data_IF_635966045020
#
_entry.id   IF_635966045020
#
_cell.length_a   1.000
_cell.length_b   1.000
_cell.length_c   1.000
_cell.angle_alpha   90.00
_cell.angle_beta   90.00
_cell.angle_gamma   90.00
#
_symmetry.space_group_name_H-M   'P 1'
#
loop_
_entity.id
_entity.type
_entity.pdbx_description
1 polymer ?
#
# COMPACT_ATOMS: atom_id res chain seq x y z
N UNK A 1 21.54 8.87 0.20
CA UNK A 1 21.78 7.81 1.16
C UNK A 1 20.38 6.68 -0.34
N UNK A 2 20.65 5.72 -0.35
CA UNK A 2 20.20 4.79 -1.04
C UNK A 2 19.77 3.42 -0.81
N UNK A 3 18.56 2.92 -0.84
CA UNK A 3 18.45 1.23 -1.01
C UNK A 3 18.08 0.89 -2.89
N UNK A 4 19.14 0.61 -3.17
CA UNK A 4 19.02 -0.13 -4.79
C UNK A 4 18.90 -1.88 -5.12
N UNK A 5 18.64 -1.98 -6.22
CA UNK A 5 18.78 -3.52 -6.23
C UNK A 5 18.79 -3.45 -7.75
N UNK A 6 19.32 -4.92 -8.47
CA UNK A 6 19.67 -5.30 -10.26
C UNK A 6 18.34 -6.01 -10.74
N UNK A 7 17.21 -5.85 -9.78
CA UNK A 7 15.72 -6.71 -10.46
C UNK A 7 14.70 -6.16 -10.30
N UNK A 8 13.70 -5.90 -10.67
CA UNK A 8 12.60 -6.10 -10.17
C UNK A 8 11.66 -6.57 -9.18
N UNK A 9 10.78 -5.98 -9.00
CA UNK A 9 10.48 -6.94 -7.33
C UNK A 9 9.21 -8.11 -8.05
N UNK A 10 9.45 -9.01 -7.17
CA UNK A 10 8.92 -10.09 -7.67
C UNK A 10 7.39 -10.41 -6.71
N UNK A 11 7.70 -9.75 -5.27
CA UNK A 11 6.43 -9.31 -4.25
C UNK A 11 6.72 -8.59 -4.04
N UNK A 12 5.42 -8.06 -3.11
CA UNK A 12 5.61 -6.48 -2.38
C UNK A 12 5.96 -6.25 -1.19
N UNK A 13 6.68 -7.30 -0.67
CA UNK A 13 8.01 -6.67 0.48
C UNK A 13 9.07 -6.24 -0.51
N UNK A 14 9.31 -6.56 -1.51
CA UNK A 14 10.31 -6.47 -2.48
C UNK A 14 10.57 -4.81 -3.13
N UNK A 15 8.69 -4.82 -2.92
CA UNK A 15 8.87 -3.25 -4.04
C UNK A 15 9.41 -1.85 -2.80
N UNK A 16 9.26 -0.89 -3.61
CA UNK A 16 9.96 0.41 -2.92
C UNK A 16 9.14 1.41 -2.48
N UNK A 17 8.88 1.73 -1.55
CA UNK A 17 8.21 2.43 -0.97
C UNK A 17 8.05 4.06 -1.64
N UNK A 18 7.18 4.91 -1.82
CA UNK A 18 6.92 6.36 -1.70
C UNK A 18 5.34 6.50 -1.31
N UNK A 19 5.53 7.71 -0.73
CA UNK A 19 4.41 8.15 -0.29
C UNK A 19 4.48 9.94 0.14
N UNK A 20 3.07 10.72 0.33
CA UNK A 20 3.32 11.90 0.97
C UNK A 20 2.88 12.20 2.23
N UNK A 21 2.58 11.50 2.87
CA UNK A 21 1.09 10.95 4.08
C UNK A 21 0.13 10.37 4.16
N UNK A 22 -0.89 11.34 2.88
CA UNK A 22 -2.27 10.64 2.76
C UNK A 22 -1.52 9.60 1.43
N UNK A 23 -1.30 9.40 0.29
CA UNK A 23 -1.34 8.94 -0.71
C UNK A 23 0.06 8.03 -0.73
N UNK A 24 -0.03 6.94 -1.05
CA UNK A 24 1.10 6.26 -1.26
C UNK A 24 1.09 4.76 -2.16
N UNK A 25 1.97 4.49 -2.24
CA UNK A 25 2.65 3.64 -3.48
C UNK A 25 3.22 2.54 -3.36
N UNK A 26 3.16 1.65 -3.76
CA UNK A 26 4.73 0.48 -3.56
C UNK A 26 4.99 0.34 -5.01
N UNK A 27 5.88 0.77 -5.54
CA UNK A 27 6.58 0.48 -6.84
C UNK A 27 7.76 -0.45 -7.42
N UNK A 28 6.93 -1.17 -7.97
CA UNK A 28 7.99 -2.91 -8.48
C UNK A 28 8.71 -2.78 -9.35
N UNK A 29 8.76 -2.09 -10.43
CA UNK A 29 10.32 -1.60 -10.96
C UNK A 29 10.08 -3.05 -12.65
N UNK A 30 9.50 -3.07 -12.87
CA UNK A 30 8.96 -4.00 -14.15
C UNK A 30 9.12 -3.28 -15.49
N UNK A 31 9.75 -4.35 -16.22
CA UNK A 31 10.08 -3.44 -17.66
C UNK A 31 9.18 -3.77 -18.82
N UNK A 32 8.16 -5.01 -18.96
CA UNK A 32 7.31 -4.71 -19.63
C UNK A 32 6.23 -3.95 -19.36
N UNK A 33 6.08 -5.05 -17.76
CA UNK A 33 4.67 -4.59 -16.98
C UNK A 33 5.19 -3.62 -16.03
N UNK A 34 4.67 -2.47 -15.35
CA UNK A 34 5.24 -1.71 -14.17
C UNK A 34 3.78 -1.78 -13.17
N UNK A 35 4.23 -2.15 -12.20
CA UNK A 35 3.24 -2.35 -10.93
C UNK A 35 3.12 -0.99 -10.10
N UNK A 36 2.24 -0.25 -9.85
CA UNK A 36 2.61 0.66 -8.16
C UNK A 36 1.17 0.10 -8.05
N UNK A 37 1.03 -0.50 -6.57
CA UNK A 37 -0.18 -1.20 -5.83
C UNK A 37 -0.03 0.44 -5.38
N UNK A 38 -1.13 1.02 -4.80
CA UNK A 38 -1.72 2.14 -4.35
C UNK A 38 -2.24 1.91 -3.48
N UNK A 39 -2.39 3.23 -2.43
CA UNK A 39 -2.87 3.19 -1.12
C UNK A 39 -3.49 4.94 -0.97
N UNK A 40 -4.49 5.04 -0.17
CA UNK A 40 -4.95 6.10 0.39
C UNK A 40 -4.88 6.39 1.46
N UNK A 41 -4.57 6.51 2.72
CA UNK A 41 -5.02 6.85 4.42
C UNK A 41 -6.08 6.92 4.86
N UNK A 42 -7.06 7.20 4.18
CA UNK A 42 -8.66 7.33 4.54
C UNK A 42 -9.56 6.52 3.81
N UNK A 43 -8.88 5.57 3.17
CA UNK A 43 -9.81 4.28 2.43
C UNK A 43 -9.58 3.13 3.61
N UNK A 44 -10.49 3.02 4.59
CA UNK A 44 -11.27 2.28 5.46
C UNK A 44 -12.91 1.67 5.22
N UNK A 45 -12.61 0.04 5.87
CA UNK A 45 -13.73 -0.47 5.66
C UNK A 45 -14.77 0.35 6.73
N UNK A 46 -16.34 0.01 6.59
CA UNK A 46 -17.23 0.19 7.04
C UNK A 46 -17.74 1.58 7.31
N UNK A 47 -17.64 2.61 8.16
CA UNK A 47 -18.26 3.86 8.52
C UNK A 47 -17.96 4.13 10.01
N UNK A 48 -18.52 5.39 10.34
CA UNK A 48 -19.06 6.01 11.42
C UNK A 48 -19.56 5.03 12.50
N UNK A 49 -19.45 4.79 13.41
CA UNK A 49 -20.39 4.06 14.10
C UNK A 49 -20.02 4.42 15.92
N UNK A 50 -20.79 3.91 16.59
CA UNK A 50 -20.61 3.87 18.26
C UNK A 50 -20.10 2.31 18.09
N UNK A 51 -19.57 2.39 18.59
CA UNK A 51 -18.97 0.57 19.27
C UNK A 51 -19.39 0.28 20.50
N UNK A 52 -19.78 0.96 21.15
CA UNK A 52 -19.88 0.73 22.46
C UNK A 52 -21.53 -0.12 22.77
N UNK A 53 -21.35 -1.06 23.73
CA UNK A 53 -22.55 -1.65 23.42
C UNK A 53 -23.55 -0.78 25.08
N UNK A 54 -24.29 -0.90 24.94
CA UNK A 54 -25.29 0.16 25.32
C UNK A 54 -25.38 -0.41 27.29
N UNK A 55 -25.42 -1.57 27.37
CA UNK A 55 -25.62 -2.79 28.50
C UNK A 55 -24.43 -3.19 28.77
N UNK A 56 -23.61 -3.17 28.27
CA UNK A 56 -22.33 -4.01 29.14
C UNK A 56 -21.71 -3.50 30.42
N UNK A 57 -22.21 -2.26 30.51
CA UNK A 57 -21.58 -2.14 32.37
C UNK A 57 -22.78 -2.70 33.34
N UNK A 58 -24.02 -3.42 32.70
CA UNK A 58 -24.23 -4.09 33.50
C UNK A 58 -23.52 -5.33 34.45
N UNK A 59 -22.82 -5.86 33.18
CA UNK A 59 -22.57 -7.03 33.82
C UNK A 59 -20.76 -6.47 34.66
N UNK A 60 -20.29 -5.41 34.20
CA UNK A 60 -19.17 -4.99 35.35
C UNK A 60 -18.71 -5.61 36.48
N UNK A 61 -20.14 -5.31 36.89
CA UNK A 61 -19.85 -5.83 38.55
C UNK A 61 -19.53 -7.48 38.82
N UNK A 62 -20.25 -8.12 38.00
CA UNK A 62 -20.22 -9.45 37.85
C UNK A 62 -18.80 -9.90 37.48
N UNK A 63 -18.77 -9.39 36.25
CA UNK A 63 -16.49 -9.17 35.94
C UNK A 63 -15.99 -9.34 36.70
N UNK A 64 -16.18 -8.48 37.84
CA UNK A 64 -14.99 -7.62 38.62
C UNK A 64 -15.13 -9.28 40.05
N UNK A 65 -16.30 -9.13 40.47
CA UNK A 65 -16.67 -10.77 41.42
C UNK A 65 -15.51 -11.62 40.89
N UNK A 66 -16.17 -11.91 39.72
CA UNK A 66 -14.89 -13.33 39.19
C UNK A 66 -13.93 -13.13 38.94
N UNK A 67 -13.26 -11.60 38.97
CA UNK A 67 -11.51 -11.78 38.90
C UNK A 67 -11.13 -12.22 40.54
N UNK A 68 -11.64 -11.78 41.13
CA UNK A 68 -11.64 -11.40 42.76
C UNK A 68 -11.59 -12.55 43.46
N UNK A 69 -11.88 -13.67 42.72
CA UNK A 69 -12.43 -14.97 42.75
C UNK A 69 -11.65 -16.31 42.00
N UNK A 70 -10.74 -15.69 41.70
CA UNK A 70 -10.18 -16.36 40.39
C UNK A 70 -10.53 -16.93 39.26
N UNK A 71 -11.38 -16.92 38.97
CA UNK A 71 -12.25 -17.80 38.05
C UNK A 71 -12.23 -17.22 36.33
N UNK A 72 -11.21 -16.76 36.11
CA UNK A 72 -10.66 -16.14 34.96
C UNK A 72 -11.44 -16.73 33.50
N UNK A 73 -11.97 -18.25 33.73
CA UNK A 73 -12.47 -18.56 32.17
C UNK A 73 -14.22 -18.35 32.43
N UNK A 74 -14.58 -17.94 33.59
CA UNK A 74 -16.03 -17.50 33.99
C UNK A 74 -15.83 -15.96 33.36
N UNK A 75 -14.74 -15.41 33.63
CA UNK A 75 -14.91 -13.82 33.70
C UNK A 75 -14.67 -13.70 32.06
N UNK A 76 -13.88 -14.28 31.27
CA UNK A 76 -13.38 -14.15 30.51
C UNK A 76 -14.88 -14.52 28.96
N UNK A 77 -15.41 -15.19 29.35
CA UNK A 77 -16.56 -15.81 28.59
C UNK A 77 -17.88 -14.53 28.92
N UNK A 78 -17.77 -14.26 29.81
CA UNK A 78 -18.41 -12.98 30.14
C UNK A 78 -18.54 -11.55 29.61
N UNK A 79 -17.08 -11.20 29.79
CA UNK A 79 -16.45 -10.15 28.60
C UNK A 79 -16.70 -10.50 27.26
N UNK A 80 -16.07 -11.90 27.00
CA UNK A 80 -15.96 -11.95 24.99
C UNK A 80 -17.87 -12.01 25.14
N UNK A 81 -18.88 -12.16 25.10
CA UNK A 81 -20.44 -12.66 25.58
C UNK A 81 -21.04 -10.64 25.31
N UNK A 82 -20.47 -10.06 26.58
CA UNK A 82 -21.40 -9.08 27.24
C UNK A 82 -20.73 -7.87 26.78
N UNK A 83 -19.27 -7.78 27.10
CA UNK A 83 -18.78 -6.52 27.69
C UNK A 83 -17.87 -5.66 26.30
N UNK A 84 -17.47 -6.58 25.37
CA UNK A 84 -16.77 -6.38 24.35
C UNK A 84 -17.98 -5.42 23.05
N UNK A 85 -17.05 -4.16 22.40
CA UNK A 85 -17.70 -3.21 21.31
C UNK A 85 -18.74 -4.36 20.45
N UNK A 86 -19.43 -3.63 19.98
CA UNK A 86 -20.45 -4.38 18.48
C UNK A 86 -20.42 -3.15 17.14
N UNK A 87 -19.21 -4.06 16.59
CA UNK A 87 -18.78 -5.04 16.20
C UNK A 87 -17.53 -4.99 17.56
N UNK A 88 -16.77 -6.14 17.93
CA UNK A 88 -16.13 -5.99 18.39
C UNK A 88 -14.12 -5.54 18.04
N UNK A 89 -14.45 -5.59 16.30
CA UNK A 89 -13.24 -5.12 15.80
C UNK A 89 -13.34 -3.77 15.25
N UNK A 90 -12.43 -3.35 14.97
CA UNK A 90 -12.18 -1.82 14.21
C UNK A 90 -12.34 -1.88 12.80
N UNK A 91 -12.67 -1.32 12.01
CA UNK A 91 -12.97 -1.48 10.54
C UNK A 91 -11.08 -1.91 9.87
N UNK A 92 -11.19 -2.89 9.25
CA UNK A 92 -9.84 -2.58 8.44
C UNK A 92 -9.68 -1.39 7.57
N UNK A 93 -7.85 -1.51 7.18
CA UNK A 93 -7.63 -0.50 5.92
C UNK A 93 -7.56 -1.31 5.14
N UNK A 94 -8.02 -0.04 4.03
CA UNK A 94 -8.45 -1.43 2.34
C UNK A 94 -7.12 -0.86 1.89
N UNK A 95 -7.14 -1.37 0.28
CA UNK A 95 -5.85 -1.07 -0.63
C UNK A 95 -6.77 -0.62 -1.59
N UNK A 96 -6.06 0.38 -2.30
CA UNK A 96 -7.47 1.42 -3.01
C UNK A 96 -7.14 0.76 -4.81
N UNK A 97 -5.78 0.25 -4.90
CA UNK A 97 -6.09 -0.67 -6.12
C UNK A 97 -4.75 -0.77 -6.89
N UNK A 98 -4.28 -1.15 -7.50
CA UNK A 98 -3.03 -0.76 -8.84
C UNK A 98 -3.37 -0.40 -10.15
N UNK A 99 -2.04 0.26 -9.62
CA UNK A 99 -1.77 1.27 -11.17
C UNK A 99 -0.87 0.29 -12.16
N UNK A 100 -1.29 -0.14 -13.65
CA UNK A 100 -0.87 -1.29 -13.90
C UNK A 100 -0.31 -0.39 -15.19
N UNK A 101 1.20 -0.35 -16.03
CA UNK A 101 1.51 0.22 -17.09
C UNK A 101 1.84 -0.97 -17.93
N UNK A 102 1.27 -0.68 -18.88
CA UNK A 102 2.68 -2.20 -20.15
C UNK A 102 3.30 -1.27 -20.71
N UNK A 103 4.44 -1.54 -20.92
CA UNK A 103 5.37 -0.68 -21.27
C UNK A 103 5.84 -1.11 -22.83
N UNK A 104 5.66 0.01 -23.95
CA UNK A 104 5.97 -0.51 -25.18
C UNK A 104 7.66 -0.62 -25.49
N UNK A 105 7.53 -1.35 -26.67
CA UNK A 105 9.26 -1.94 -26.61
C UNK A 105 9.47 -3.51 -27.10
N UNK A 106 10.51 -3.45 -28.07
CA UNK A 106 11.05 -5.23 -27.90
C UNK A 106 12.30 -5.29 -27.49
N UNK A 107 12.60 -6.15 -27.63
CA UNK A 107 13.93 -6.41 -27.77
C UNK A 107 14.83 -6.73 -26.09
N UNK A 108 15.55 -7.45 -25.71
CA UNK A 108 16.32 -7.42 -24.96
C UNK A 108 16.26 -6.32 -23.88
N UNK A 109 16.49 -6.65 -22.42
CA UNK A 109 16.40 -5.51 -21.34
C UNK A 109 17.72 -5.76 -20.48
N UNK A 110 18.66 -4.92 -20.78
CA UNK A 110 20.11 -4.61 -19.92
C UNK A 110 20.34 -3.41 -18.98
N UNK A 111 21.37 -3.92 -18.22
CA UNK A 111 21.24 -2.43 -17.79
C UNK A 111 20.72 -2.01 -16.30
N UNK A 112 19.66 -3.13 -15.82
CA UNK A 112 18.66 -2.71 -15.43
C UNK A 112 19.20 -2.62 -13.83
N UNK A 113 18.72 -1.19 -12.83
CA UNK A 113 18.90 -1.05 -11.90
C UNK A 113 17.38 -0.39 -11.28
N UNK A 114 17.15 -0.51 -10.21
CA UNK A 114 15.67 0.04 -9.26
C UNK A 114 16.45 0.70 -8.16
N UNK A 115 16.20 1.63 -7.57
CA UNK A 115 16.37 2.56 -6.52
C UNK A 115 15.59 3.18 -5.45
N UNK A 116 15.87 3.56 -4.46
CA UNK A 116 14.93 4.50 -3.37
C UNK A 116 16.09 5.74 -3.06
N UNK A 117 16.00 6.84 -3.46
CA UNK A 117 16.98 7.45 -3.21
C UNK A 117 16.00 8.60 -1.88
N UNK A 118 16.87 8.41 -0.55
CA UNK A 118 15.52 8.75 0.41
C UNK A 118 15.72 9.72 1.04
N UNK A 119 17.03 10.77 0.18
CA UNK A 119 17.36 12.01 0.54
C UNK A 119 16.52 13.34 -0.71
N UNK A 120 15.83 12.40 -1.84
CA UNK A 120 15.05 13.05 -2.45
C UNK A 120 13.24 12.60 -2.81
N UNK A 121 13.57 11.13 -1.74
CA UNK A 121 12.55 10.95 -1.81
C UNK A 121 11.79 10.06 -3.05
N UNK A 122 12.31 9.85 -4.33
CA UNK A 122 12.33 9.36 -4.97
C UNK A 122 13.09 7.77 -5.34
N UNK A 123 11.03 6.83 -6.10
CA UNK A 123 11.52 5.78 -6.42
C UNK A 123 12.07 5.78 -7.80
N UNK A 124 13.60 5.23 -8.20
CA UNK A 124 13.73 5.80 -10.40
C UNK A 124 14.42 3.89 -10.25
N UNK A 125 13.73 4.01 -11.20
CA UNK A 125 14.27 2.71 -12.21
C UNK A 125 14.49 2.99 -13.72
N UNK A 126 15.83 2.27 -13.91
CA UNK A 126 16.51 2.81 -15.38
C UNK A 126 16.74 1.13 -15.96
N UNK A 127 16.38 1.08 -17.25
CA UNK A 127 17.08 0.36 -17.96
C UNK A 127 17.61 0.84 -19.26
N UNK A 128 17.91 -0.65 -20.09
CA UNK A 128 18.39 -0.20 -21.56
C UNK A 128 17.59 -1.60 -21.98
N UNK A 129 16.93 -1.01 -23.21
CA UNK A 129 15.93 -2.47 -24.04
C UNK A 129 15.96 -1.42 -25.94
N UNK A 130 16.45 -2.50 -26.93
CA UNK A 130 16.73 -2.07 -28.12
C UNK A 130 17.08 -0.97 -27.96
N UNK A 131 18.76 -1.15 -27.46
CA UNK A 131 19.43 0.13 -27.38
C UNK A 131 19.21 1.00 -26.80
N UNK A 132 17.84 1.47 -26.25
CA UNK A 132 17.75 2.97 -25.83
C UNK A 132 17.34 2.90 -24.13
N UNK A 133 18.27 3.80 -23.44
CA UNK A 133 17.85 4.21 -22.10
C UNK A 133 16.62 4.50 -21.95
N UNK A 134 15.95 4.04 -20.66
CA UNK A 134 14.41 4.07 -20.25
C UNK A 134 14.77 4.66 -18.50
N UNK A 135 13.92 5.23 -18.23
CA UNK A 135 14.30 6.08 -16.76
C UNK A 135 12.88 6.09 -16.59
N UNK A 136 12.37 5.78 -15.30
CA UNK A 136 11.23 6.18 -15.06
C UNK A 136 11.76 6.28 -13.17
N UNK A 137 10.72 7.91 -13.25
CA UNK A 137 10.74 7.91 -11.70
C UNK A 137 9.51 8.07 -11.12
N UNK A 138 9.65 8.12 -9.90
CA UNK A 138 8.24 7.45 -8.82
C UNK A 138 8.50 8.64 -8.02
N UNK A 139 7.41 9.26 -7.26
CA UNK A 139 7.17 9.89 -5.72
C UNK A 139 5.68 10.56 -5.71
N UNK A 140 5.50 10.53 -4.04
CA UNK A 140 4.24 11.39 -4.15
C UNK A 140 4.13 12.64 -3.66
N UNK A 141 4.07 13.87 -4.48
CA UNK A 141 4.54 15.49 -3.90
C UNK A 141 3.39 15.76 -2.88
N UNK A 142 3.39 16.08 -1.54
CA UNK A 142 3.37 16.29 -0.62
C UNK A 142 2.42 17.72 -0.96
N UNK A 143 3.40 19.01 -1.04
CA UNK A 143 2.92 20.15 -1.73
C UNK A 143 1.82 20.22 -2.48
N UNK A 144 1.36 19.31 -3.36
CA UNK A 144 0.74 19.15 -4.79
C UNK A 144 -0.47 17.66 -4.50
N UNK A 145 -0.09 17.00 -3.45
CA UNK A 145 -1.20 16.16 -3.39
C UNK A 145 -1.30 15.05 -4.35
N UNK A 146 -0.54 14.49 -5.16
CA UNK A 146 -0.29 13.71 -5.74
C UNK A 146 0.77 12.65 -6.03
N UNK A 147 0.37 11.45 -6.46
CA UNK A 147 1.53 10.60 -7.11
C UNK A 147 1.91 10.73 -8.61
N UNK A 148 3.35 10.95 -8.59
CA UNK A 148 3.63 10.93 -9.91
C UNK A 148 4.57 10.35 -10.46
N UNK A 149 4.14 9.75 -11.62
CA UNK A 149 4.94 8.89 -12.91
C UNK A 149 5.57 9.71 -13.83
N UNK A 150 6.94 9.52 -13.92
CA UNK A 150 7.54 10.46 -15.00
C UNK A 150 8.58 9.23 -15.63
N UNK A 151 8.00 8.71 -17.25
CA UNK A 151 8.46 8.28 -17.90
C UNK A 151 9.68 8.67 -19.09
N UNK A 152 10.98 8.43 -18.88
CA UNK A 152 11.61 9.45 -19.73
C UNK A 152 12.34 8.26 -20.75
N UNK A 153 12.94 8.27 -21.83
CA UNK A 153 13.99 7.58 -23.32
C UNK A 153 14.87 8.61 -23.27
N UNK A 154 15.97 8.05 -23.70
CA UNK A 154 17.28 9.51 -24.35
C UNK A 154 17.16 8.87 -26.00
N UNK A 155 15.94 8.57 -26.74
CA UNK A 155 15.29 8.19 -28.04
C UNK A 155 13.99 9.13 -27.82
N UNK A 156 14.07 10.21 -29.07
CA UNK A 156 12.97 10.45 -29.48
C UNK A 156 11.95 9.67 -30.00
N UNK A 157 10.39 9.76 -29.03
CA UNK A 157 9.49 8.72 -29.58
C UNK A 157 9.66 7.88 -29.08
N UNK A 158 10.55 7.31 -28.41
CA UNK A 158 10.85 6.05 -27.62
C UNK A 158 10.06 5.74 -26.27
N UNK A 159 9.04 7.00 -26.02
CA UNK A 159 8.37 6.21 -25.16
C UNK A 159 6.79 5.88 -25.15
N UNK A 160 6.31 5.03 -25.20
CA UNK A 160 4.57 4.54 -25.33
C UNK A 160 4.72 3.73 -24.38
N UNK A 161 3.33 3.59 -23.51
CA UNK A 161 2.93 3.12 -23.28
C UNK A 161 0.98 3.13 -22.70
N UNK A 162 0.50 1.69 -22.33
CA UNK A 162 -0.88 1.99 -21.53
C UNK A 162 -1.19 1.91 -20.54
N UNK A 163 -2.12 2.43 -19.87
CA UNK A 163 -2.30 2.47 -18.51
C UNK A 163 -3.54 1.97 -18.17
N UNK A 164 -3.69 1.44 -17.23
CA UNK A 164 -4.64 0.53 -16.42
C UNK A 164 -4.54 0.42 -15.13
N UNK A 165 -5.82 1.22 -14.41
CA UNK A 165 -6.58 0.84 -13.21
C UNK A 165 -7.19 -0.44 -12.69
N UNK A 166 -6.91 -1.05 -11.59
CA UNK A 166 -7.45 -2.09 -11.65
C UNK A 166 -7.95 -2.08 -9.55
N UNK A 167 -8.88 -2.43 -9.25
CA UNK A 167 -9.03 -2.32 -7.67
C UNK A 167 -9.83 -3.89 -7.30
N UNK A 168 -9.64 -4.11 -6.09
CA UNK A 168 -10.65 -5.12 -5.62
C UNK A 168 -11.81 -4.77 -4.95
N UNK A 169 -11.80 -3.34 -4.86
CA UNK A 169 -13.11 -2.61 -4.35
C UNK A 169 -14.18 -3.19 -5.43
N UNK A 170 -15.25 -2.86 -4.74
CA UNK A 170 -17.06 -3.63 -5.73
C UNK A 170 -17.37 -1.96 -5.56
N UNK A 171 -17.65 -1.53 -6.82
CA UNK A 171 -18.74 -0.46 -6.57
C UNK A 171 -19.92 -1.09 -6.52
#
# INVERSE_FOLDING_TARGET
MRLWYSAPAREWLEALPVGNGRLGAMVFGGTDTERLQLNEDSLWAGGPGDYARPDAVRHLAEIRRLVVEEKWNQAQRLIDAEFLGSPSEQAAYQVLGDLELTLAGEGEVAHYERELDLETAVARTTYTRGGVRHVREVFASAPDQVLVVRLSADTPGAVGFTARFTSPQRS
#
